data_IF_374748199645
#
_entry.id   IF_374748199645
#
_cell.length_a   1.000
_cell.length_b   1.000
_cell.length_c   1.000
_cell.angle_alpha   90.00
_cell.angle_beta   90.00
_cell.angle_gamma   90.00
#
_symmetry.space_group_name_H-M   'P 1'
#
loop_
_entity.id
_entity.type
_entity.pdbx_description
1 polymer ?
#
# COMPACT_ATOMS: atom_id res chain seq x y z
N UNK A 1 1.40 22.45 -31.57
CA UNK A 1 1.28 21.52 -30.65
C UNK A 1 0.02 21.59 -29.78
N UNK A 2 -0.48 20.44 -30.15
CA UNK A 2 -1.94 20.61 -29.58
C UNK A 2 -2.40 20.29 -27.86
N UNK A 3 -3.40 20.84 -27.50
CA UNK A 3 -3.12 21.03 -26.11
C UNK A 3 -3.86 19.66 -25.26
N UNK A 4 -2.73 18.72 -24.79
CA UNK A 4 -3.42 17.32 -24.74
C UNK A 4 -4.02 17.37 -22.93
N UNK A 5 -3.94 18.58 -22.60
CA UNK A 5 -3.94 18.98 -20.83
C UNK A 5 -5.72 18.31 -20.41
N UNK A 6 -6.55 19.00 -21.29
CA UNK A 6 -7.99 19.02 -21.50
C UNK A 6 -8.62 17.94 -21.22
N UNK A 7 -8.23 16.34 -21.20
CA UNK A 7 -8.83 15.18 -21.23
C UNK A 7 -8.62 14.50 -19.64
N UNK A 8 -7.63 14.87 -18.95
CA UNK A 8 -7.34 13.80 -18.21
C UNK A 8 -8.17 13.74 -16.80
N UNK A 9 -8.22 12.39 -15.74
CA UNK A 9 -8.82 12.59 -15.31
C UNK A 9 -8.61 13.54 -13.84
N UNK A 10 -9.37 13.11 -12.63
CA UNK A 10 -8.99 14.42 -11.95
C UNK A 10 -8.08 13.43 -11.15
N UNK A 11 -7.54 12.17 -11.09
CA UNK A 11 -6.97 11.18 -10.47
C UNK A 11 -5.19 11.33 -10.79
N UNK A 12 -5.20 11.84 -12.44
CA UNK A 12 -3.96 12.19 -13.63
C UNK A 12 -3.46 13.50 -12.69
N UNK A 13 -4.59 14.29 -12.74
CA UNK A 13 -4.42 15.57 -12.28
C UNK A 13 -3.48 15.27 -10.83
N UNK A 14 -4.21 15.26 -10.05
CA UNK A 14 -3.59 14.99 -8.59
C UNK A 14 -2.12 14.71 -8.60
N UNK A 15 -1.90 13.40 -9.37
CA UNK A 15 -0.54 12.54 -10.01
C UNK A 15 0.56 13.65 -10.23
N UNK A 16 0.29 14.58 -11.19
CA UNK A 16 1.12 15.21 -11.88
C UNK A 16 0.96 15.84 -11.13
N UNK A 17 0.38 16.95 -10.24
CA UNK A 17 0.66 17.91 -8.88
C UNK A 17 1.35 17.07 -7.94
N UNK A 18 1.21 16.13 -8.08
CA UNK A 18 2.17 15.50 -6.03
C UNK A 18 3.46 15.06 -6.24
N UNK A 19 4.47 16.17 -7.02
CA UNK A 19 5.46 16.07 -6.80
C UNK A 19 6.15 14.59 -6.68
N UNK A 20 5.89 13.87 -8.02
CA UNK A 20 6.78 12.74 -7.92
C UNK A 20 6.16 11.57 -6.94
N UNK A 21 4.67 11.79 -6.56
CA UNK A 21 3.71 10.62 -5.71
C UNK A 21 4.42 11.49 -4.14
N UNK A 22 5.13 12.07 -4.09
CA UNK A 22 5.24 12.73 -2.36
C UNK A 22 3.53 13.39 -1.85
N UNK A 23 3.01 14.16 -2.59
CA UNK A 23 1.74 14.75 -2.34
C UNK A 23 1.45 15.51 -1.03
N UNK A 24 1.07 15.69 0.01
CA UNK A 24 1.57 16.19 1.56
C UNK A 24 1.12 15.11 2.55
N UNK A 25 1.64 14.03 1.96
CA UNK A 25 1.38 12.75 2.86
C UNK A 25 2.00 12.95 3.96
N UNK A 26 3.99 13.43 3.80
CA UNK A 26 4.68 13.35 5.21
C UNK A 26 3.68 14.66 6.40
N UNK A 27 3.05 15.79 5.92
CA UNK A 27 2.32 16.77 6.49
C UNK A 27 0.87 15.89 7.44
N UNK A 28 -0.17 14.95 6.05
CA UNK A 28 -0.84 14.50 6.87
C UNK A 28 -0.69 13.84 7.89
N UNK A 29 0.43 12.52 7.74
CA UNK A 29 0.73 11.32 8.60
C UNK A 29 1.01 12.06 9.62
N UNK A 30 1.56 13.76 10.21
CA UNK A 30 2.17 14.37 11.02
C UNK A 30 0.84 14.74 11.81
N UNK A 31 -0.13 15.34 11.01
CA UNK A 31 -1.54 16.02 11.83
C UNK A 31 -1.79 14.70 12.65
N UNK A 32 -2.02 15.87 14.00
CA UNK A 32 -2.88 14.38 15.21
C UNK A 32 -4.04 14.88 15.67
N UNK A 33 -4.65 15.87 14.48
CA UNK A 33 -5.75 16.39 15.02
C UNK A 33 -7.34 15.79 14.61
N UNK A 34 -6.80 14.75 13.47
CA UNK A 34 -7.83 14.10 12.51
C UNK A 34 -7.09 12.83 12.73
N UNK A 35 -7.74 11.85 12.46
CA UNK A 35 -7.69 10.42 12.03
C UNK A 35 -7.46 10.11 10.31
N UNK A 36 -7.71 10.93 9.46
CA UNK A 36 -7.48 11.02 8.23
C UNK A 36 -6.36 11.69 7.54
N UNK A 37 -6.25 11.24 6.54
CA UNK A 37 -5.49 12.11 5.47
C UNK A 37 -5.81 13.26 4.72
N UNK A 38 -5.32 14.61 3.68
CA UNK A 38 -5.69 15.36 3.10
C UNK A 38 -6.65 14.50 2.08
N UNK A 39 -7.85 14.84 1.21
CA UNK A 39 -8.30 14.58 0.07
C UNK A 39 -7.29 13.69 -0.75
N UNK A 40 -6.59 14.75 -1.72
CA UNK A 40 -6.07 14.53 -2.43
C UNK A 40 -4.92 13.27 -2.18
N UNK A 41 -4.33 13.02 -1.17
CA UNK A 41 -3.20 12.52 -0.89
C UNK A 41 -3.81 11.04 -0.14
N UNK A 42 -5.26 10.85 -0.40
CA UNK A 42 -5.90 9.46 -0.59
C UNK A 42 -5.95 8.92 -1.69
N UNK A 43 -5.57 9.44 -2.97
CA UNK A 43 -5.43 9.13 -4.31
C UNK A 43 -3.83 8.48 -4.17
N UNK A 44 -2.98 10.10 -4.00
CA UNK A 44 -1.41 9.39 -3.87
C UNK A 44 -1.10 8.00 -2.88
N UNK A 45 -1.43 7.72 -1.89
CA UNK A 45 -1.34 7.00 -1.10
C UNK A 45 -1.20 5.43 -1.37
N UNK A 46 -2.33 5.56 -2.78
CA UNK A 46 -2.82 4.38 -3.13
C UNK A 46 -1.33 3.70 -3.58
N UNK A 47 -0.36 4.45 -4.30
CA UNK A 47 0.54 3.94 -4.92
C UNK A 47 2.01 3.91 -3.88
N UNK A 48 1.96 3.83 -2.81
CA UNK A 48 2.88 3.74 -1.35
C UNK A 48 2.12 2.40 -0.80
N UNK A 49 0.80 1.80 -1.13
CA UNK A 49 0.11 0.58 -0.87
C UNK A 49 -0.49 0.60 -0.36
N UNK A 50 -1.26 1.27 0.50
CA UNK A 50 -2.10 1.69 1.06
C UNK A 50 -3.67 2.51 0.56
N UNK A 51 -4.81 1.98 1.72
CA UNK A 51 -6.15 2.79 1.63
C UNK A 51 -6.78 3.33 2.88
N UNK A 52 -6.94 4.55 2.82
CA UNK A 52 -7.59 5.11 3.75
C UNK A 52 -9.43 4.56 3.49
N UNK A 53 -9.85 4.24 4.73
CA UNK A 53 -11.06 3.62 4.86
C UNK A 53 -11.55 4.07 6.37
N UNK A 54 -13.17 3.53 6.50
CA UNK A 54 -13.64 4.06 7.22
C UNK A 54 -14.30 3.25 7.99
N UNK A 55 -15.22 3.07 9.17
CA UNK A 55 -15.60 1.66 9.96
C UNK A 55 -17.13 1.86 9.25
N UNK A 56 -17.54 1.53 8.89
CA UNK A 56 -19.02 1.06 8.46
C UNK A 56 -19.97 1.06 9.12
N UNK A 57 -19.69 0.25 10.47
CA UNK A 57 -20.61 -0.53 11.51
C UNK A 57 -20.78 0.71 12.62
N UNK A 58 -19.81 0.87 12.78
CA UNK A 58 -19.36 2.65 13.70
C UNK A 58 -20.79 4.03 13.38
N UNK A 59 -20.11 3.89 12.00
CA UNK A 59 -20.44 5.32 11.16
C UNK A 59 -21.64 6.10 11.88
N UNK A 60 -22.87 5.35 11.73
CA UNK A 60 -24.20 6.12 12.10
C UNK A 60 -24.02 6.53 13.66
N UNK A 61 -23.36 5.51 14.28
CA UNK A 61 -23.57 6.02 15.98
C UNK A 61 -22.41 7.39 16.16
N UNK A 62 -21.13 6.66 15.56
CA UNK A 62 -20.27 8.38 15.69
C UNK A 62 -20.80 9.66 14.61
N UNK A 63 -21.65 9.23 13.78
CA UNK A 63 -22.48 10.24 13.21
C UNK A 63 -23.38 11.15 14.14
N UNK A 64 -24.50 10.36 14.86
CA UNK A 64 -25.47 10.88 16.00
C UNK A 64 -24.21 11.27 17.30
N UNK A 65 -23.07 11.10 17.46
CA UNK A 65 -22.55 11.66 18.64
C UNK A 65 -21.40 12.62 18.14
N UNK A 66 -21.86 13.12 17.09
CA UNK A 66 -21.18 14.35 16.52
C UNK A 66 -19.40 13.99 16.24
N UNK A 67 -18.68 13.05 16.09
CA UNK A 67 -17.24 12.34 15.89
C UNK A 67 -17.31 12.13 14.45
N UNK A 68 -16.35 12.50 14.13
CA UNK A 68 -15.77 12.37 12.93
C UNK A 68 -15.71 10.81 12.64
N UNK A 69 -15.70 10.58 11.53
CA UNK A 69 -15.47 8.93 11.16
C UNK A 69 -14.31 7.83 11.57
N UNK A 70 -14.75 7.19 11.86
CA UNK A 70 -13.31 6.17 12.19
C UNK A 70 -12.49 5.69 10.73
N UNK A 71 -11.34 6.71 11.31
CA UNK A 71 -10.56 6.04 9.72
C UNK A 71 -9.60 5.22 10.21
N UNK A 72 -9.47 4.62 9.47
CA UNK A 72 -8.31 3.51 9.46
C UNK A 72 -7.79 3.00 8.22
N UNK A 73 -6.83 2.35 7.53
CA UNK A 73 -6.02 2.00 6.67
C UNK A 73 -5.64 0.43 6.46
N UNK A 74 -5.65 0.12 4.90
CA UNK A 74 -5.03 -1.17 4.71
C UNK A 74 -3.93 -0.71 4.15
N UNK A 75 -3.15 -1.29 4.70
CA UNK A 75 -1.79 -2.06 3.98
C UNK A 75 -1.84 -3.45 2.84
N UNK A 76 -1.12 -3.29 1.87
CA UNK A 76 -1.07 -4.33 1.15
C UNK A 76 0.53 -4.90 0.40
N UNK A 77 1.25 -5.64 0.91
CA UNK A 77 2.29 -6.00 1.06
C UNK A 77 2.45 -6.43 -1.39
N UNK A 78 3.95 -6.06 -1.27
CA UNK A 78 3.92 -6.80 -2.15
C UNK A 78 5.23 -7.75 -2.54
N UNK A 79 4.43 -8.92 -3.09
CA UNK A 79 5.08 -10.08 -3.25
C UNK A 79 4.95 -11.04 -4.50
N UNK A 80 6.12 -10.93 -5.38
CA UNK A 80 6.24 -11.35 -6.48
C UNK A 80 6.02 -13.09 -6.62
N UNK A 81 5.25 -13.58 -7.63
CA UNK A 81 4.89 -14.84 -7.31
C UNK A 81 4.10 -15.41 -6.15
N UNK A 82 3.72 -14.86 -5.02
CA UNK A 82 3.79 -15.36 -3.67
C UNK A 82 4.55 -15.90 -3.02
N UNK A 83 5.76 -15.47 -3.29
CA UNK A 83 6.83 -16.07 -2.69
C UNK A 83 7.12 -15.02 -1.28
N UNK A 84 6.71 -16.15 0.08
CA UNK A 84 7.17 -15.48 1.04
C UNK A 84 8.22 -16.52 1.88
N UNK A 85 8.95 -16.32 3.03
CA UNK A 85 9.76 -17.05 3.85
C UNK A 85 8.88 -17.21 5.13
N UNK A 86 9.08 -18.22 5.98
CA UNK A 86 8.36 -18.45 7.02
C UNK A 86 8.77 -17.84 8.36
N UNK A 87 9.97 -17.17 8.27
CA UNK A 87 9.93 -15.27 9.17
C UNK A 87 9.06 -14.46 8.73
N UNK A 88 9.43 -14.06 7.63
CA UNK A 88 8.59 -12.93 7.22
C UNK A 88 6.95 -13.15 7.51
N UNK A 89 6.87 -14.59 7.00
CA UNK A 89 5.38 -14.72 7.55
C UNK A 89 4.70 -14.35 8.98
N UNK A 90 5.43 -14.80 10.14
CA UNK A 90 5.23 -14.98 11.19
C UNK A 90 5.63 -12.99 11.77
N UNK A 91 6.33 -12.81 10.88
CA UNK A 91 6.10 -11.51 11.18
C UNK A 91 5.36 -10.87 10.99
N UNK A 92 4.70 -11.03 9.56
CA UNK A 92 3.35 -10.08 9.49
C UNK A 92 2.26 -10.24 10.21
N UNK A 93 1.87 -11.68 10.52
CA UNK A 93 1.47 -11.79 11.31
C UNK A 93 1.11 -10.98 12.47
N UNK A 94 2.38 -11.31 13.59
CA UNK A 94 2.40 -10.18 14.38
C UNK A 94 2.23 -9.06 14.52
N UNK A 95 2.30 -8.52 13.13
CA UNK A 95 2.00 -6.85 12.67
C UNK A 95 0.58 -6.90 12.60
N UNK A 96 -0.50 -7.87 12.42
CA UNK A 96 -1.71 -7.81 11.99
C UNK A 96 -2.53 -7.70 13.57
N UNK A 97 -1.76 -8.67 14.71
CA UNK A 97 -2.18 -8.27 15.99
C UNK A 97 -1.94 -7.07 16.64
N UNK A 98 -0.26 -6.50 16.33
CA UNK A 98 0.17 -5.18 17.18
C UNK A 98 -0.69 -4.13 16.57
N UNK A 99 -1.00 -4.17 15.31
CA UNK A 99 -1.20 -2.48 14.54
C UNK A 99 -2.75 -2.88 13.69
N UNK A 100 -2.91 -3.91 13.65
CA UNK A 100 -4.43 -4.26 12.90
C UNK A 100 -5.15 -4.65 13.72
N UNK A 101 -6.05 -5.05 13.19
CA UNK A 101 -7.56 -6.07 13.30
C UNK A 101 -7.30 -7.80 13.95
N UNK A 102 -6.25 -8.26 13.88
CA UNK A 102 -5.39 -9.46 14.32
C UNK A 102 -5.95 -10.33 13.24
N UNK A 103 -5.81 -9.93 12.14
CA UNK A 103 -6.29 -10.56 10.52
C UNK A 103 -5.38 -9.99 9.09
N UNK A 104 -5.16 -11.44 8.54
CA UNK A 104 -4.45 -11.00 7.73
C UNK A 104 -5.14 -11.73 6.43
N UNK A 105 -5.19 -11.09 5.73
CA UNK A 105 -6.39 -11.22 4.15
C UNK A 105 -5.27 -11.72 2.71
N UNK A 106 -5.41 -12.85 2.81
CA UNK A 106 -5.18 -12.98 1.27
C UNK A 106 -5.72 -12.62 -0.09
N UNK A 107 -4.41 -11.86 -0.79
CA UNK A 107 -5.51 -11.37 -2.44
C UNK A 107 -5.62 -12.98 -3.29
N UNK A 108 -6.55 -11.88 -4.27
CA UNK A 108 -6.20 -12.81 -5.68
C UNK A 108 -5.01 -12.64 -6.32
N UNK A 109 -4.14 -11.79 -6.40
CA UNK A 109 -3.03 -11.37 -6.84
C UNK A 109 -1.54 -11.87 -5.59
N UNK A 110 -1.52 -13.05 -5.31
CA UNK A 110 -0.75 -13.97 -5.07
C UNK A 110 -0.11 -12.66 -3.34
N UNK A 111 -0.97 -11.92 -2.68
CA UNK A 111 -0.37 -11.12 -1.89
C UNK A 111 -1.11 -11.58 -0.82
N UNK A 112 -0.75 -9.99 0.05
CA UNK A 112 -1.65 -10.40 1.59
C UNK A 112 -1.75 -8.60 1.65
N UNK A 113 -3.18 -8.50 2.56
CA UNK A 113 -3.47 -7.40 3.40
C UNK A 113 -3.17 -7.48 4.76
N UNK A 114 -3.22 -6.12 5.58
CA UNK A 114 -3.69 -5.78 6.58
C UNK A 114 -4.62 -4.72 6.73
N UNK A 115 -4.95 -4.91 7.65
CA UNK A 115 -6.66 -3.94 8.00
C UNK A 115 -6.86 -3.23 9.69
N UNK A 116 -7.54 -2.35 9.12
CA UNK A 116 -7.59 -1.67 10.45
C UNK A 116 -6.74 -0.80 11.05
N UNK A 117 -5.52 -0.33 10.40
CA UNK A 117 -4.39 0.20 10.89
C UNK A 117 -4.71 1.47 11.24
N UNK A 118 -4.38 2.21 12.35
CA UNK A 118 -4.46 3.46 12.66
C UNK A 118 -3.21 4.59 12.03
N UNK A 119 -3.83 5.88 11.65
CA UNK A 119 -2.93 6.97 11.02
C UNK A 119 -1.85 6.82 11.85
N UNK A 120 -1.33 6.99 12.82
CA UNK A 120 -0.33 6.90 14.01
C UNK A 120 0.40 5.35 13.93
N UNK A 121 -0.03 5.12 13.48
CA UNK A 121 0.75 3.00 13.63
C UNK A 121 1.41 3.36 12.08
N UNK A 122 0.66 4.18 10.78
CA UNK A 122 0.97 3.76 9.66
C UNK A 122 2.43 3.68 9.09
N UNK A 123 2.94 4.36 9.97
CA UNK A 123 4.31 4.94 8.95
C UNK A 123 5.13 3.96 9.33
N UNK A 124 4.79 3.41 11.13
CA UNK A 124 5.52 2.22 11.57
C UNK A 124 5.45 0.92 11.56
N UNK A 125 4.61 0.48 11.24
CA UNK A 125 3.95 -0.81 9.93
C UNK A 125 4.74 -0.70 8.81
N UNK A 126 4.94 -0.17 8.05
CA UNK A 126 5.53 0.15 6.74
C UNK A 126 6.93 0.06 7.08
N UNK A 127 7.58 0.66 7.79
CA UNK A 127 8.79 0.54 8.45
C UNK A 127 9.23 -0.79 8.57
N UNK A 128 8.11 -1.30 9.71
CA UNK A 128 8.73 -3.03 10.28
C UNK A 128 8.43 -4.29 8.45
N UNK A 129 7.46 -3.69 8.03
CA UNK A 129 7.11 -4.44 6.92
C UNK A 129 8.16 -4.53 5.90
N UNK A 130 9.37 -3.21 5.50
CA UNK A 130 10.06 -3.03 4.99
C UNK A 130 11.57 -3.67 5.88
N UNK A 131 11.65 -3.98 6.63
CA UNK A 131 12.54 -4.06 7.81
C UNK A 131 12.92 -6.01 7.50
N UNK A 132 11.96 -6.63 7.05
CA UNK A 132 11.61 -8.03 6.84
C UNK A 132 11.60 -7.78 4.76
N UNK A 133 12.55 -7.59 4.28
CA UNK A 133 12.93 -7.08 3.10
C UNK A 133 11.58 -7.29 1.81
N UNK A 134 10.18 -7.10 2.36
CA UNK A 134 9.05 -6.68 1.75
C UNK A 134 8.60 -5.42 1.90
N UNK A 135 8.12 -5.01 0.53
CA UNK A 135 7.19 -3.42 0.31
C UNK A 135 6.46 -3.21 0.32
N UNK A 136 5.88 -2.13 0.26
CA UNK A 136 4.17 -1.70 -0.20
C UNK A 136 4.42 -1.24 -1.30
N UNK A 137 5.32 -0.67 -1.72
CA UNK A 137 5.20 0.50 -3.18
C UNK A 137 5.05 -0.54 -4.63
N UNK A 138 4.28 0.48 -4.93
CA UNK A 138 2.67 0.11 -6.09
C UNK A 138 2.56 -0.60 -5.80
N UNK A 139 1.67 -1.37 -5.06
CA UNK A 139 0.56 -3.06 -4.58
C UNK A 139 -0.80 -2.34 -4.97
N UNK A 140 -1.34 -1.10 -4.76
CA UNK A 140 -2.31 -0.03 -4.75
C UNK A 140 -2.62 0.72 -5.91
N UNK A 141 -4.01 1.66 -6.56
CA UNK A 141 -3.86 2.41 -7.45
C UNK A 141 -3.46 2.01 -8.53
N UNK A 142 -3.39 3.18 -9.58
CA UNK A 142 -3.35 2.84 -11.17
C UNK A 142 -1.48 2.69 -11.86
N UNK A 143 -1.44 1.55 -10.91
CA UNK A 143 0.01 1.01 -11.70
C UNK A 143 0.20 -0.47 -11.88
N UNK A 144 1.34 -0.65 -12.24
CA UNK A 144 1.63 -2.20 -12.22
C UNK A 144 1.80 -2.56 -11.14
N UNK A 145 0.55 -3.62 -10.12
CA UNK A 145 0.38 -3.91 -8.90
C UNK A 145 1.54 -5.19 -9.00
N UNK A 146 1.21 -5.96 -8.05
CA UNK A 146 2.16 -7.18 -7.72
C UNK A 146 2.40 -8.17 -9.03
N UNK A 147 3.29 -8.72 -9.09
CA UNK A 147 3.40 -9.41 -10.87
C UNK A 147 3.46 -10.78 -10.20
N UNK A 148 1.86 -11.99 -10.86
CA UNK A 148 1.83 -13.48 -10.70
C UNK A 148 2.66 -14.24 -11.43
N UNK A 149 2.89 -15.23 -10.71
CA UNK A 149 3.65 -16.65 -11.86
C UNK A 149 2.96 -17.67 -11.09
N UNK A 150 3.57 -18.95 -11.51
CA UNK A 150 3.40 -19.94 -10.61
C UNK A 150 3.71 -19.92 -9.04
N UNK A 151 2.97 -20.42 -8.21
CA UNK A 151 3.63 -19.99 -6.80
C UNK A 151 4.49 -21.30 -6.42
N UNK A 152 4.87 -21.97 -7.34
CA UNK A 152 5.89 -23.29 -7.15
C UNK A 152 7.39 -23.39 -7.75
N UNK A 153 8.12 -22.51 -7.98
CA UNK A 153 8.92 -22.01 -8.27
C UNK A 153 10.40 -23.35 -8.27
N UNK A 154 9.97 -24.23 -7.82
CA UNK A 154 10.73 -25.57 -7.23
C UNK A 154 10.10 -26.16 -8.12
N UNK A 155 9.69 -26.60 -8.51
CA UNK A 155 8.58 -27.79 -8.79
C UNK A 155 9.50 -28.33 -10.92
N UNK A 156 9.53 -27.22 -11.18
CA UNK A 156 10.51 -27.81 -12.31
C UNK A 156 11.59 -26.62 -12.62
N UNK A 157 12.51 -26.47 -13.69
CA UNK A 157 13.53 -25.51 -13.97
C UNK A 157 12.56 -24.28 -14.81
N UNK A 158 11.60 -24.84 -15.13
CA UNK A 158 10.76 -23.70 -16.68
C UNK A 158 9.91 -22.64 -15.21
N UNK A 159 9.65 -23.51 -14.43
CA UNK A 159 8.80 -22.89 -12.97
C UNK A 159 9.77 -21.92 -12.63
N UNK A 160 10.96 -22.20 -12.22
CA UNK A 160 11.96 -21.59 -11.79
C UNK A 160 12.31 -20.24 -12.37
N UNK A 161 12.64 -20.69 -14.01
CA UNK A 161 12.81 -19.75 -15.06
C UNK A 161 11.81 -18.56 -15.23
N UNK A 162 10.43 -19.16 -15.11
CA UNK A 162 9.20 -17.75 -14.98
C UNK A 162 9.68 -17.23 -13.59
N UNK A 163 9.64 -17.97 -12.30
CA UNK A 163 9.93 -16.98 -11.29
C UNK A 163 10.92 -15.40 -11.70
N UNK A 164 12.02 -16.10 -12.01
CA UNK A 164 13.02 -14.87 -12.17
C UNK A 164 12.34 -14.04 -13.12
N UNK A 165 11.78 -13.88 -13.92
CA UNK A 165 10.71 -13.03 -15.01
C UNK A 165 9.76 -12.48 -14.58
N UNK A 166 9.18 -13.27 -13.82
CA UNK A 166 8.05 -12.37 -12.38
C UNK A 166 8.98 -11.33 -11.81
N UNK A 167 10.01 -11.73 -11.20
CA UNK A 167 11.24 -10.79 -10.80
C UNK A 167 11.14 -9.55 -11.49
N UNK A 168 11.82 -9.79 -12.20
CA UNK A 168 12.75 -8.92 -13.41
C UNK A 168 11.81 -7.85 -14.02
N UNK A 169 10.51 -8.38 -14.23
CA UNK A 169 9.22 -7.67 -14.34
C UNK A 169 8.65 -6.64 -13.57
N UNK A 170 8.51 -7.20 -11.99
CA UNK A 170 8.13 -6.54 -10.76
C UNK A 170 8.90 -5.29 -10.91
N UNK A 171 10.23 -5.47 -10.82
CA UNK A 171 11.71 -4.52 -10.49
C UNK A 171 11.41 -3.28 -11.89
N UNK A 172 11.53 -3.72 -12.93
CA UNK A 172 11.37 -3.00 -13.96
C UNK A 172 9.92 -2.04 -13.94
N UNK A 173 9.00 -2.70 -13.63
CA UNK A 173 8.21 -1.49 -13.47
C UNK A 173 7.36 -1.24 -12.18
N UNK A 174 8.59 -0.68 -11.46
CA UNK A 174 8.12 -0.15 -10.05
C UNK A 174 8.23 1.71 -10.57
N UNK A 175 7.19 2.39 -9.99
CA UNK A 175 7.85 3.93 -9.83
C UNK A 175 9.06 4.10 -9.65
N UNK A 176 9.55 5.13 -10.45
CA UNK A 176 10.97 5.65 -10.96
C UNK A 176 10.78 6.91 -9.77
N UNK A 177 10.58 6.78 -8.27
CA UNK A 177 10.36 7.97 -7.30
C UNK A 177 10.91 7.69 -5.63
N UNK A 178 12.15 8.25 -5.04
CA UNK A 178 12.57 8.55 -3.99
C UNK A 178 11.04 8.67 -2.72
N UNK A 179 10.15 8.69 -3.37
CA UNK A 179 8.76 9.56 -2.47
C UNK A 179 8.75 8.82 -1.31
N UNK A 180 8.96 7.32 -1.63
CA UNK A 180 8.32 5.83 -0.76
C UNK A 180 9.56 6.18 0.28
N UNK A 181 10.74 6.08 0.16
CA UNK A 181 11.85 6.30 1.24
C UNK A 181 11.56 7.32 1.91
N UNK A 182 11.43 8.59 1.39
CA UNK A 182 11.62 9.45 2.21
C UNK A 182 10.38 9.99 3.08
N UNK A 183 9.34 9.25 2.79
CA UNK A 183 8.48 9.57 3.60
C UNK A 183 8.23 8.30 4.83
N UNK A 184 8.20 7.19 4.39
CA UNK A 184 7.95 6.12 5.02
C UNK A 184 9.32 5.71 5.79
N UNK A 185 10.46 5.68 5.40
CA UNK A 185 11.61 5.24 5.90
C UNK A 185 12.82 5.94 6.48
N UNK A 186 12.63 7.12 6.16
CA UNK A 186 13.68 8.70 7.07
C UNK A 186 13.63 8.52 8.15
#
# INVERSE_FOLDING_TARGET
MANHNNNLSEVEKIKAASNYLRGTLKDSLNDEITGAIAPDDTNIIKFHGSYQQTDRDLSSERKKQKLEPLYSFMIRARLTAGIISSSQWLTINELADKYGNGTMKLTTRQTFQLHSILKRNLKKTIQEINQIMITTLATCGDVNRNVMSSPNPYLSRIHFETFLDAVRISNHLLPKTSAYYEIWLD
#
